data_IF_805225522830
#
_entry.id   IF_805225522830
#
_cell.length_a   1.000
_cell.length_b   1.000
_cell.length_c   1.000
_cell.angle_alpha   90.00
_cell.angle_beta   90.00
_cell.angle_gamma   90.00
#
_symmetry.space_group_name_H-M   'P 1'
#
loop_
_entity.id
_entity.type
_entity.pdbx_description
1 polymer ?
#
# COMPACT_ATOMS: atom_id res chain seq x y z
N UNK A 1 4.70 -11.02 12.45
CA UNK A 1 4.71 -9.46 12.28
C UNK A 1 2.85 -9.21 12.78
N UNK A 2 2.16 -8.53 13.60
CA UNK A 2 0.97 -8.65 13.86
C UNK A 2 0.53 -7.31 13.60
N UNK A 3 -0.15 -7.03 12.57
CA UNK A 3 -0.92 -5.80 11.92
C UNK A 3 -2.19 -5.59 12.77
N UNK A 4 -2.45 -4.27 13.03
CA UNK A 4 -3.88 -4.02 13.67
C UNK A 4 -4.01 -2.90 13.62
N UNK A 5 -5.50 -2.96 12.65
CA UNK A 5 -6.04 -1.20 12.62
C UNK A 5 -6.46 -0.77 14.21
N UNK A 6 -6.28 0.37 14.28
CA UNK A 6 -6.71 0.99 15.60
C UNK A 6 -8.02 1.38 15.35
N UNK A 7 -7.17 2.77 14.25
CA UNK A 7 -8.52 3.96 14.05
C UNK A 7 -8.60 4.25 12.54
N UNK A 8 -9.68 4.21 12.23
CA UNK A 8 -9.98 5.15 10.79
C UNK A 8 -10.55 6.48 11.25
N UNK A 9 -9.70 7.17 10.40
CA UNK A 9 -9.94 8.95 10.32
C UNK A 9 -10.94 8.78 8.73
N UNK A 10 -12.00 8.89 8.88
CA UNK A 10 -12.53 9.49 7.27
C UNK A 10 -12.37 10.89 7.26
N UNK A 11 -11.61 11.52 6.21
CA UNK A 11 -11.95 12.63 6.00
C UNK A 11 -12.02 12.85 4.13
N UNK A 12 -12.53 14.17 3.58
CA UNK A 12 -12.94 14.29 2.98
C UNK A 12 -12.45 13.96 1.66
N UNK A 13 -11.08 13.62 1.34
CA UNK A 13 -10.40 13.27 0.50
C UNK A 13 -10.20 11.64 0.61
N UNK A 14 -10.79 11.03 1.64
CA UNK A 14 -9.81 9.49 1.93
C UNK A 14 -10.36 9.47 3.25
N UNK A 15 -9.27 8.28 3.48
CA UNK A 15 -9.11 7.90 5.32
C UNK A 15 -8.20 7.77 5.50
N UNK A 16 -7.92 8.51 6.73
CA UNK A 16 -6.54 8.00 7.57
C UNK A 16 -6.53 6.75 8.28
N UNK A 17 -5.59 5.81 8.26
CA UNK A 17 -5.63 4.04 8.85
C UNK A 17 -4.44 4.73 9.90
N UNK A 18 -5.04 4.24 11.16
CA UNK A 18 -3.34 4.56 12.06
C UNK A 18 -3.93 3.42 12.15
N UNK A 19 -2.50 2.74 12.16
CA UNK A 19 -1.58 0.83 12.07
C UNK A 19 -1.03 0.79 13.30
N UNK A 20 -1.32 -0.08 14.07
CA UNK A 20 -0.08 -0.68 15.12
C UNK A 20 0.06 -2.12 14.40
N UNK A 21 1.69 -2.03 15.27
CA UNK A 21 2.86 -2.91 14.27
C UNK A 21 3.79 -2.90 15.31
N UNK A 22 3.58 -4.63 16.04
CA UNK A 22 4.55 -4.67 17.31
C UNK A 22 4.17 -3.77 18.17
N UNK A 23 5.44 -2.80 18.57
CA UNK A 23 5.47 -1.39 19.26
C UNK A 23 5.52 -0.10 18.36
N UNK A 24 4.98 -0.23 17.07
CA UNK A 24 4.86 1.06 16.29
C UNK A 24 3.80 1.34 16.29
N UNK A 25 3.34 2.92 16.01
CA UNK A 25 2.29 3.42 15.49
C UNK A 25 2.75 4.17 14.01
N UNK A 26 1.62 3.58 13.20
CA UNK A 26 1.75 4.55 11.49
C UNK A 26 1.08 5.23 11.17
N UNK A 27 0.72 5.94 10.55
CA UNK A 27 -0.47 6.75 9.74
C UNK A 27 -0.19 6.04 8.37
N UNK A 28 -1.31 5.63 7.63
CA UNK A 28 -1.07 6.18 6.01
C UNK A 28 -2.58 6.73 5.41
N UNK A 29 -2.49 7.87 4.81
CA UNK A 29 -3.66 8.13 4.21
C UNK A 29 -3.91 7.52 2.82
N UNK A 30 -5.27 6.97 2.76
CA UNK A 30 -6.20 5.97 1.54
C UNK A 30 -7.16 7.26 1.10
N UNK A 31 -6.67 7.51 0.33
CA UNK A 31 -7.31 8.71 -1.16
C UNK A 31 -8.63 7.55 -1.51
N UNK A 32 -9.74 8.78 -1.52
CA UNK A 32 -10.61 7.53 -2.07
C UNK A 32 -11.09 7.04 -2.92
N UNK A 33 -10.07 7.49 -4.14
CA UNK A 33 -9.83 6.62 -5.27
C UNK A 33 -9.60 5.26 -5.06
N UNK A 34 -8.64 5.17 -3.85
CA UNK A 34 -7.79 3.98 -3.49
C UNK A 34 -8.51 3.01 -2.96
N UNK A 35 -10.07 3.44 -2.03
CA UNK A 35 -10.58 2.73 -1.48
C UNK A 35 -11.51 2.41 -2.50
N UNK A 36 -12.11 2.77 -3.09
CA UNK A 36 -13.06 2.52 -4.36
C UNK A 36 -12.27 1.58 -5.06
N UNK A 37 -11.29 1.30 -5.71
CA UNK A 37 -10.48 0.29 -6.48
C UNK A 37 -9.95 -0.73 -5.81
N UNK A 38 -9.76 -1.08 -4.32
CA UNK A 38 -9.68 -1.92 -3.28
C UNK A 38 -11.15 -2.66 -2.96
N UNK A 39 -12.43 -1.94 -3.30
CA UNK A 39 -13.75 -2.88 -3.17
C UNK A 39 -13.82 -3.14 -5.00
N UNK A 40 -13.53 -1.98 -5.89
CA UNK A 40 -13.31 -2.67 -7.11
C UNK A 40 -13.03 -3.98 -7.70
N UNK A 41 -12.14 -4.01 -7.11
CA UNK A 41 -10.86 -5.51 -7.21
C UNK A 41 -11.50 -6.71 -6.03
N UNK A 42 -12.32 -6.44 -5.22
CA UNK A 42 -12.51 -7.21 -4.58
C UNK A 42 -11.37 -7.76 -3.80
N UNK A 43 -10.55 -6.99 -3.25
CA UNK A 43 -9.40 -7.19 -2.25
C UNK A 43 -9.46 -6.75 -0.98
N UNK A 44 -8.66 -7.42 0.05
CA UNK A 44 -9.01 -6.88 1.35
C UNK A 44 -8.36 -6.12 1.81
N UNK A 45 -8.35 -5.20 2.27
CA UNK A 45 -7.22 -3.79 3.02
C UNK A 45 -6.44 -4.39 3.43
N UNK A 46 -6.70 -5.20 4.46
CA UNK A 46 -5.06 -6.03 5.09
C UNK A 46 -4.05 -6.30 4.27
N UNK A 47 -4.31 -6.73 2.77
CA UNK A 47 -3.33 -7.35 1.61
C UNK A 47 -3.09 -5.92 1.28
N UNK A 48 -3.79 -4.95 1.21
CA UNK A 48 -2.39 -3.50 0.31
C UNK A 48 -2.17 -3.19 2.02
N UNK A 49 -2.32 -2.88 2.91
CA UNK A 49 -1.69 -2.60 4.25
C UNK A 49 -0.40 -3.64 4.48
N UNK A 50 -0.51 -4.80 4.11
CA UNK A 50 0.46 -5.71 3.77
C UNK A 50 1.60 -5.53 2.74
N UNK A 51 0.99 -4.93 1.77
CA UNK A 51 1.65 -5.05 0.46
C UNK A 51 2.34 -3.34 0.98
N UNK A 52 1.81 -2.26 1.00
CA UNK A 52 2.59 -1.13 1.61
C UNK A 52 3.90 -0.97 2.45
N UNK A 53 3.63 -2.24 4.01
CA UNK A 53 4.38 -2.55 5.01
C UNK A 53 5.71 -3.18 4.65
N UNK A 54 5.23 -4.03 4.42
CA UNK A 54 5.81 -5.49 3.61
C UNK A 54 5.86 -6.29 2.58
N UNK A 55 6.56 -5.07 1.17
CA UNK A 55 6.72 -5.28 0.39
C UNK A 55 7.32 -6.57 -0.15
N UNK A 56 7.20 -7.26 -1.26
CA UNK A 56 8.67 -8.47 -2.12
C UNK A 56 8.84 -7.22 -3.14
N UNK A 57 8.82 -6.31 -3.71
CA UNK A 57 9.66 -5.25 -4.17
C UNK A 57 8.94 -3.96 -4.11
N UNK A 58 9.64 -2.45 -4.21
CA UNK A 58 9.02 -1.51 -4.00
C UNK A 58 10.18 -0.71 -5.44
N UNK A 59 9.23 -0.32 -6.47
CA UNK A 59 9.89 0.18 -7.92
C UNK A 59 9.61 1.89 -7.39
N UNK A 60 10.47 2.34 -8.27
CA UNK A 60 10.33 3.84 -9.08
C UNK A 60 9.14 4.04 -9.27
N UNK A 61 8.15 4.99 -8.97
CA UNK A 61 6.79 5.23 -10.07
C UNK A 61 7.02 6.39 -11.07
N UNK A 62 6.14 7.25 -11.52
CA UNK A 62 6.04 8.28 -12.22
C UNK A 62 5.96 9.52 -11.12
N UNK A 63 6.72 10.85 -11.34
CA UNK A 63 6.49 12.05 -10.82
C UNK A 63 6.57 11.91 -8.97
N UNK A 64 7.52 11.09 -8.69
CA UNK A 64 7.98 11.12 -7.30
C UNK A 64 7.24 9.53 -6.65
N UNK A 65 6.61 8.99 -7.53
CA UNK A 65 5.80 8.01 -6.71
C UNK A 65 6.70 6.80 -6.47
N UNK A 66 5.91 6.18 -5.84
CA UNK A 66 6.49 4.59 -5.44
C UNK A 66 5.50 3.45 -5.68
N UNK A 67 5.93 2.42 -6.06
CA UNK A 67 5.04 0.92 -6.71
C UNK A 67 5.93 0.30 -5.49
N UNK A 68 4.83 -0.11 -4.52
CA UNK A 68 4.51 -1.68 -3.66
C UNK A 68 4.05 -2.58 -4.36
N UNK A 69 4.89 -3.44 -4.25
CA UNK A 69 4.58 -5.04 -4.80
C UNK A 69 4.66 -6.16 -3.53
N UNK A 70 3.51 -6.83 -4.08
CA UNK A 70 3.11 -8.21 -3.23
C UNK A 70 2.53 -9.09 -3.58
N UNK A 71 2.72 -10.54 -3.62
CA UNK A 71 2.00 -11.79 -4.45
C UNK A 71 0.82 -11.88 -3.79
N UNK A 72 0.08 -12.69 -4.22
CA UNK A 72 -1.35 -13.10 -3.86
C UNK A 72 -1.47 -14.14 -4.52
N UNK A 73 -1.58 -15.63 -4.27
CA UNK A 73 -2.00 -16.31 -5.81
C UNK A 73 -1.11 -16.41 -7.05
N UNK A 74 -1.58 -16.06 -7.94
CA UNK A 74 -0.92 -15.63 -9.32
C UNK A 74 -0.95 -14.31 -9.50
N UNK A 75 -1.80 -13.35 -8.78
CA UNK A 75 -1.77 -12.13 -8.95
C UNK A 75 -0.67 -10.88 -7.96
N UNK A 76 -0.66 -9.91 -8.29
CA UNK A 76 -0.06 -9.37 -7.20
C UNK A 76 -0.88 -7.71 -6.45
N UNK A 77 -0.96 -7.34 -5.44
CA UNK A 77 -0.98 -6.16 -5.47
C UNK A 77 -0.23 -4.85 -5.53
N UNK A 78 -0.70 -4.16 -6.36
CA UNK A 78 0.22 -3.29 -6.79
C UNK A 78 -0.21 -2.15 -6.37
N UNK A 79 -0.05 -1.40 -5.21
CA UNK A 79 -0.23 0.03 -4.22
C UNK A 79 0.89 1.04 -4.91
N UNK A 80 0.08 2.33 -5.18
CA UNK A 80 1.16 3.26 -5.68
C UNK A 80 0.88 4.31 -4.89
N UNK A 81 1.67 4.70 -4.30
CA UNK A 81 1.70 5.59 -3.14
C UNK A 81 3.13 6.80 -3.21
N UNK A 82 2.65 8.01 -2.65
CA UNK A 82 3.88 9.28 -2.67
C UNK A 82 3.78 9.53 -1.23
N UNK A 83 4.44 10.68 -0.83
CA UNK A 83 4.25 11.26 0.78
C UNK A 83 4.10 12.36 0.45
N UNK A 84 2.81 12.99 1.78
CA UNK A 84 2.92 14.03 1.85
C UNK A 84 3.25 14.43 3.11
N UNK A 85 4.97 15.34 2.60
CA UNK A 85 6.11 15.31 3.91
C UNK A 85 6.49 14.36 4.06
N UNK A 86 5.85 13.90 5.19
CA UNK A 86 6.59 12.20 6.39
C UNK A 86 4.98 11.10 5.88
N UNK A 87 3.78 11.26 5.84
CA UNK A 87 2.59 11.09 5.72
C UNK A 87 2.78 9.65 4.24
N UNK A 88 2.87 9.16 4.46
CA UNK A 88 2.48 7.64 3.18
C UNK A 88 1.09 8.23 2.68
N UNK A 89 0.57 8.34 1.66
CA UNK A 89 -0.36 8.36 1.00
C UNK A 89 -0.68 7.29 -0.23
N UNK A 90 -1.85 6.72 0.30
CA UNK A 90 -2.20 5.64 -0.83
C UNK A 90 -2.93 6.33 -2.19
N UNK A 91 -2.10 6.10 -3.36
CA UNK A 91 -3.21 7.00 -4.67
C UNK A 91 -3.90 5.89 -5.62
N UNK A 92 -3.33 4.85 -4.81
CA UNK A 92 -3.91 3.95 -6.19
C UNK A 92 -3.52 2.18 -5.91
N UNK A 93 -4.48 1.54 -6.33
CA UNK A 93 -3.92 0.00 -6.41
C UNK A 93 -4.81 -0.75 -7.50
N UNK A 94 -3.92 -1.88 -8.02
CA UNK A 94 -4.28 -2.63 -9.19
C UNK A 94 -4.03 -4.63 -8.36
N UNK A 95 -4.97 -5.16 -9.07
CA UNK A 95 -4.76 -6.01 -8.97
C UNK A 95 -4.54 -7.35 -9.86
N UNK A 96 -3.35 -7.13 -10.86
CA UNK A 96 -3.27 -7.35 -11.99
C UNK A 96 -2.30 -8.78 -11.91
N UNK A 97 -2.49 -9.90 -12.52
CA UNK A 97 -1.44 -11.33 -12.81
C UNK A 97 -0.08 -10.81 -12.86
N UNK A 98 0.98 -11.44 -12.03
CA UNK A 98 2.35 -11.57 -11.59
C UNK A 98 2.83 -11.15 -12.44
N UNK A 99 2.74 -11.96 -13.83
CA UNK A 99 3.72 -11.62 -15.31
C UNK A 99 3.93 -10.56 -15.79
N UNK A 100 2.69 -9.67 -15.49
CA UNK A 100 2.23 -8.29 -16.19
C UNK A 100 3.60 -7.31 -15.47
N UNK A 101 3.95 -7.37 -14.32
CA UNK A 101 4.18 -5.81 -13.52
C UNK A 101 5.19 -6.45 -12.45
N UNK A 102 5.24 -7.95 -11.52
CA UNK A 102 6.20 -8.27 -10.86
C UNK A 102 7.79 -8.38 -11.62
N UNK A 103 8.64 -7.66 -10.59
CA UNK A 103 10.17 -8.07 -11.36
C UNK A 103 10.94 -8.66 -10.61
N UNK A 104 10.78 -9.56 -10.09
CA UNK A 104 11.26 -10.78 -9.47
C UNK A 104 11.53 -10.88 -7.96
N UNK A 105 11.40 -9.84 -7.24
CA UNK A 105 11.53 -9.57 -6.01
C UNK A 105 13.00 -8.69 -5.80
N UNK A 106 13.29 -8.31 -4.36
CA UNK A 106 14.50 -7.66 -3.70
C UNK A 106 14.67 -6.55 -3.57
N UNK A 107 13.82 -5.67 -4.86
CA UNK A 107 14.32 -4.02 -4.77
C UNK A 107 13.54 -3.25 -4.38
N UNK A 108 14.12 -2.81 -3.64
CA UNK A 108 13.43 -1.76 -2.47
C UNK A 108 14.04 -0.33 -2.65
N UNK A 109 13.23 0.61 -3.45
CA UNK A 109 13.51 1.69 -3.53
C UNK A 109 12.86 2.98 -2.42
N UNK A 110 11.59 2.30 -1.82
CA UNK A 110 11.25 3.16 -0.90
C UNK A 110 10.98 1.59 0.39
N UNK A 111 10.89 2.08 1.94
CA UNK A 111 10.43 1.07 2.88
C UNK A 111 9.94 2.29 3.60
N UNK A 112 8.51 1.88 3.59
CA UNK A 112 7.31 3.14 4.53
C UNK A 112 8.15 2.76 6.23
N UNK A 113 8.37 1.19 6.19
CA UNK A 113 8.75 0.71 7.79
C UNK A 113 10.50 1.04 7.58
N UNK A 114 11.12 1.87 8.07
CA UNK A 114 12.65 1.94 8.60
C UNK A 114 12.79 1.41 10.22
#
# INVERSE_FOLDING_TARGET
>A
MKIEIIEKTPLSKGTIYKLKIDYKIIEIFFLSHAIERINKWQINEEMVIETLLFPEEVLIGHRGRYIAHKRFGNHVVRAIYEYDEKLPVLITVYFPYIDRYFKGGDIYEDKILK
#
